data_IF_570212237721
#
_entry.id   IF_570212237721
#
_cell.length_a   1.000
_cell.length_b   1.000
_cell.length_c   1.000
_cell.angle_alpha   90.00
_cell.angle_beta   90.00
_cell.angle_gamma   90.00
#
_symmetry.space_group_name_H-M   'P 1'
#
loop_
_entity.id
_entity.type
_entity.pdbx_description
1 polymer ?
#
# COMPACT_ATOMS: atom_id res chain seq x y z
N UNK A 1 17.29 3.11 5.90
CA UNK A 1 16.57 3.81 4.92
C UNK A 1 15.59 4.79 5.30
N UNK A 2 15.52 5.88 4.92
CA UNK A 2 15.77 7.40 5.09
C UNK A 2 13.68 7.39 5.02
N UNK A 3 12.85 8.24 4.98
CA UNK A 3 11.41 8.52 4.78
C UNK A 3 11.21 8.65 3.14
N UNK A 4 12.23 9.30 2.35
CA UNK A 4 12.08 9.23 1.32
C UNK A 4 12.08 8.01 0.34
N UNK A 5 13.55 7.54 0.90
CA UNK A 5 13.70 6.13 0.07
C UNK A 5 12.44 5.27 0.19
N UNK A 6 11.64 4.77 1.71
CA UNK A 6 11.03 4.29 1.45
C UNK A 6 9.47 4.46 0.88
N UNK A 7 8.92 5.89 0.96
CA UNK A 7 8.03 6.56 -0.08
C UNK A 7 8.30 6.68 -1.70
N UNK A 8 9.57 6.24 -2.09
CA UNK A 8 9.99 5.57 -3.37
C UNK A 8 9.98 4.09 -4.06
N UNK A 9 10.08 3.53 -2.85
CA UNK A 9 10.02 2.17 -2.59
C UNK A 9 8.57 1.65 -2.99
N UNK A 10 7.85 2.31 -2.21
CA UNK A 10 6.63 1.85 -1.89
C UNK A 10 6.03 2.30 -3.03
N UNK A 11 5.91 3.41 -3.78
CA UNK A 11 5.68 3.71 -5.14
C UNK A 11 5.67 3.18 -6.65
N UNK A 12 7.02 2.50 -6.37
CA UNK A 12 7.08 1.43 -7.45
C UNK A 12 6.97 0.46 -7.52
N UNK A 13 6.45 -0.22 -5.99
CA UNK A 13 6.19 -1.71 -5.76
C UNK A 13 4.20 -1.51 -6.19
N UNK A 14 4.27 -0.18 -5.44
CA UNK A 14 2.64 -0.13 -5.69
C UNK A 14 2.25 0.21 -7.49
N UNK A 15 2.73 0.38 -7.72
CA UNK A 15 2.40 0.72 -9.95
C UNK A 15 2.69 -1.02 -10.09
N UNK A 16 3.26 -1.97 -9.55
CA UNK A 16 3.55 -3.26 -10.52
C UNK A 16 2.39 -3.70 -9.90
N UNK A 17 1.82 -3.55 -8.72
CA UNK A 17 0.44 -4.14 -8.30
C UNK A 17 -0.57 -3.77 -8.90
N UNK A 18 -0.67 -2.35 -8.81
CA UNK A 18 -1.69 -1.28 -9.66
C UNK A 18 -2.04 -2.17 -11.25
N UNK A 19 -1.14 -2.42 -11.80
CA UNK A 19 -0.82 -2.95 -13.01
C UNK A 19 -1.43 -4.01 -13.38
N UNK A 20 -1.24 -5.37 -12.48
CA UNK A 20 -1.70 -6.07 -12.79
C UNK A 20 -3.54 -6.39 -12.04
N UNK A 21 -4.19 -5.38 -11.34
CA UNK A 21 -5.07 -5.38 -10.49
C UNK A 21 -5.89 -4.53 -11.45
N UNK A 22 -5.52 -3.77 -12.54
CA UNK A 22 -6.22 -2.52 -13.79
C UNK A 22 -6.64 -3.63 -15.22
N UNK A 23 -6.03 -4.97 -15.33
CA UNK A 23 -5.81 -6.00 -16.33
C UNK A 23 -7.20 -6.67 -15.20
N UNK A 24 -7.44 -6.56 -13.92
CA UNK A 24 -8.23 -7.42 -13.63
C UNK A 24 -8.10 -9.01 -12.98
N UNK A 25 -6.55 -8.97 -12.70
CA UNK A 25 -5.81 -10.24 -12.03
C UNK A 25 -5.02 -9.51 -11.08
N UNK A 26 -4.87 -10.96 -10.37
CA UNK A 26 -4.26 -10.97 -8.73
C UNK A 26 -2.75 -10.79 -9.01
N UNK A 27 -2.64 -9.25 -8.32
CA UNK A 27 -0.89 -8.84 -8.23
C UNK A 27 -0.15 -9.90 -7.08
N UNK A 28 0.88 -9.83 -7.78
CA UNK A 28 1.92 -10.74 -7.24
C UNK A 28 2.22 -10.96 -5.60
N UNK A 29 1.93 -12.81 -4.82
CA UNK A 29 2.22 -12.06 -3.57
C UNK A 29 3.85 -11.67 -3.17
N UNK A 30 4.78 -11.97 -3.79
CA UNK A 30 5.86 -10.96 -3.24
C UNK A 30 6.04 -9.70 -3.34
N UNK A 31 5.40 -9.05 -4.24
CA UNK A 31 5.06 -7.67 -4.35
C UNK A 31 4.24 -7.07 -3.62
N UNK A 32 3.31 -7.71 -3.28
CA UNK A 32 2.11 -7.38 -2.25
C UNK A 32 3.06 -7.17 -0.85
N UNK A 33 3.77 -8.54 -0.43
CA UNK A 33 4.48 -8.78 0.76
C UNK A 33 5.47 -7.84 1.09
N UNK A 34 6.17 -7.78 -0.12
CA UNK A 34 7.11 -6.21 0.07
C UNK A 34 6.47 -4.64 0.66
N UNK A 35 5.32 -4.62 -0.30
CA UNK A 35 4.78 -3.57 0.20
C UNK A 35 4.25 -3.04 1.31
N UNK A 36 3.21 -4.38 1.61
CA UNK A 36 3.32 -4.48 3.68
C UNK A 36 4.14 -4.35 4.12
N UNK A 37 5.59 -4.92 4.00
CA UNK A 37 6.28 -4.66 4.91
C UNK A 37 7.51 -3.19 5.05
N UNK A 38 6.96 -1.99 3.58
CA UNK A 38 7.19 -0.95 3.65
C UNK A 38 6.30 -0.46 4.06
N UNK A 39 5.15 -0.70 4.19
CA UNK A 39 3.54 0.12 5.16
C UNK A 39 4.26 0.44 6.60
N UNK A 40 4.68 -1.00 6.90
CA UNK A 40 5.27 -1.30 8.14
C UNK A 40 6.11 -0.44 8.93
N UNK A 41 6.84 -0.19 8.14
CA UNK A 41 8.02 0.42 8.21
C UNK A 41 8.06 1.89 8.15
N UNK A 42 7.28 2.79 7.05
CA UNK A 42 6.48 3.61 7.39
C UNK A 42 5.98 4.44 8.57
N UNK A 43 5.02 3.40 9.33
CA UNK A 43 3.99 3.41 10.52
C UNK A 43 5.14 3.47 11.16
N UNK A 44 6.09 2.91 11.31
CA UNK A 44 7.16 2.84 12.38
C UNK A 44 8.06 4.32 12.53
N UNK A 45 8.02 4.63 11.33
CA UNK A 45 8.81 6.11 11.48
C UNK A 45 7.83 7.45 11.23
N UNK A 46 6.45 7.06 11.54
CA UNK A 46 5.48 8.14 11.34
C UNK A 46 5.57 8.97 12.76
N UNK A 47 5.22 10.32 12.60
CA UNK A 47 5.14 11.11 13.73
C UNK A 47 3.88 10.88 13.77
N UNK A 48 3.55 12.05 15.31
CA UNK A 48 1.88 11.80 15.59
C UNK A 48 0.92 12.57 14.51
N UNK A 49 1.46 13.10 13.76
CA UNK A 49 0.84 14.06 12.68
C UNK A 49 0.76 13.58 11.69
N UNK A 50 1.03 11.99 11.63
CA UNK A 50 0.41 11.19 10.27
C UNK A 50 0.35 9.29 10.91
N UNK A 51 0.80 9.53 11.79
CA UNK A 51 0.48 7.68 12.75
C UNK A 51 -0.68 7.32 11.96
N UNK A 52 -1.46 8.11 12.05
CA UNK A 52 -2.90 7.38 12.02
C UNK A 52 -3.24 6.63 10.18
N UNK A 53 -2.42 7.62 9.53
CA UNK A 53 -3.02 7.23 8.21
C UNK A 53 -1.90 6.21 7.40
N UNK A 54 -0.76 6.39 8.39
CA UNK A 54 0.30 5.09 8.61
C UNK A 54 0.18 4.01 8.37
N UNK A 55 -1.18 4.57 10.03
CA UNK A 55 -1.66 3.10 10.34
C UNK A 55 -2.18 1.99 9.67
N UNK A 56 -3.83 3.27 8.95
CA UNK A 56 -4.73 2.50 7.87
C UNK A 56 -3.57 1.90 6.47
N UNK A 57 -2.73 2.53 6.23
CA UNK A 57 -2.01 2.20 5.24
C UNK A 57 -1.67 0.84 5.42
N UNK A 58 -0.85 0.81 6.51
CA UNK A 58 -0.67 -0.95 7.37
C UNK A 58 -1.25 -1.91 7.12
N UNK A 59 -2.66 -1.29 7.71
CA UNK A 59 -3.98 -2.20 7.64
C UNK A 59 -3.96 -2.60 6.63
N UNK A 60 -4.88 -2.06 5.30
CA UNK A 60 -5.09 -2.41 3.83
C UNK A 60 -4.20 -3.14 3.38
N UNK A 61 -2.75 -2.45 3.35
CA UNK A 61 -1.85 -3.18 3.00
C UNK A 61 -1.70 -5.21 3.34
N UNK A 62 -2.01 -5.07 4.49
CA UNK A 62 -1.86 -6.32 5.09
C UNK A 62 -3.40 -7.21 4.94
N UNK A 63 -4.64 -6.38 4.79
CA UNK A 63 -5.75 -7.37 3.98
C UNK A 63 -5.60 -7.65 2.37
N UNK A 64 -4.53 -6.82 1.76
CA UNK A 64 -4.68 -7.29 0.54
C UNK A 64 -3.41 -8.46 -0.21
N UNK A 65 -2.54 -8.66 1.57
CA UNK A 65 -2.07 -9.42 1.33
C UNK A 65 -2.62 -10.74 1.65
N UNK A 66 -3.32 -10.52 2.69
CA UNK A 66 -4.32 -11.79 2.45
C UNK A 66 -5.33 -12.06 1.88
N UNK A 67 -5.96 -11.21 1.03
CA UNK A 67 -6.83 -11.67 -0.14
C UNK A 67 -6.23 -11.86 -1.21
N UNK A 68 -4.74 -11.81 -1.39
CA UNK A 68 -3.88 -12.62 -2.18
C UNK A 68 -3.73 -14.26 -2.19
N UNK A 69 -3.18 -14.44 -0.86
CA UNK A 69 -2.84 -15.61 -0.29
C UNK A 69 -4.21 -16.41 -0.55
N UNK A 70 -5.69 -16.22 -0.61
CA UNK A 70 -6.99 -16.30 -0.76
C UNK A 70 -7.00 -16.35 -2.35
N UNK A 71 -6.38 -16.08 -3.35
CA UNK A 71 -6.92 -16.13 -4.63
C UNK A 71 -8.03 -15.48 -4.52
N UNK A 72 -8.09 -14.40 -4.08
CA UNK A 72 -9.34 -13.99 -4.17
C UNK A 72 -9.31 -12.40 -4.75
N UNK A 73 -9.40 -12.34 -5.97
CA UNK A 73 -9.35 -11.38 -7.11
C UNK A 73 -10.16 -9.67 -6.90
N UNK A 74 -11.31 -10.37 -6.63
CA UNK A 74 -12.36 -9.05 -6.78
C UNK A 74 -11.99 -7.93 -5.33
N UNK A 75 -11.87 -8.89 -4.27
CA UNK A 75 -11.38 -7.94 -2.60
C UNK A 75 -9.54 -7.56 -3.07
N UNK A 76 -9.35 -8.07 -4.00
CA UNK A 76 -7.95 -7.56 -4.11
C UNK A 76 -7.94 -6.27 -5.23
N UNK A 77 -8.64 -5.80 -5.79
CA UNK A 77 -8.71 -5.33 -6.98
C UNK A 77 -9.15 -4.05 -6.01
N UNK A 78 -10.31 -4.32 -5.03
CA UNK A 78 -11.34 -3.20 -4.22
C UNK A 78 -10.15 -2.42 -3.16
N UNK A 79 -9.50 -4.00 -2.44
CA UNK A 79 -8.52 -3.24 -1.52
C UNK A 79 -7.26 -2.34 -2.14
N UNK A 80 -6.54 -1.98 -4.05
CA UNK A 80 -5.88 -1.81 -4.31
C UNK A 80 -6.42 -0.44 -4.64
N UNK A 81 -7.60 -0.35 -5.00
CA UNK A 81 -8.72 1.13 -5.22
C UNK A 81 -8.48 1.91 -4.01
N UNK A 82 -8.92 0.46 -2.97
CA UNK A 82 -9.16 1.94 -1.39
C UNK A 82 -7.57 2.15 -1.64
N UNK A 83 -6.26 1.45 -1.15
CA UNK A 83 -4.91 2.00 -1.44
C UNK A 83 -4.80 3.41 -1.49
N UNK A 84 -5.24 3.43 -2.78
CA UNK A 84 -4.70 4.31 -4.26
C UNK A 84 -5.50 5.75 -3.90
N UNK A 85 -6.53 5.48 -3.04
CA UNK A 85 -7.62 6.71 -2.60
C UNK A 85 -6.91 7.30 -1.37
N UNK A 86 -6.34 6.32 -0.46
CA UNK A 86 -5.86 6.52 0.65
C UNK A 86 -4.35 7.27 0.75
N UNK A 87 -3.37 6.99 -0.94
CA UNK A 87 -2.72 7.35 -1.10
C UNK A 87 -2.55 8.99 -1.78
N UNK A 88 -4.04 9.06 -2.40
CA UNK A 88 -4.16 10.73 -2.97
C UNK A 88 -4.25 11.35 -1.46
N UNK A 89 -5.39 11.09 -0.76
CA UNK A 89 -5.27 11.85 0.26
C UNK A 89 -4.20 12.10 1.24
N UNK A 90 -3.10 11.04 1.79
CA UNK A 90 -2.02 11.35 1.99
C UNK A 90 -0.75 12.27 1.72
N UNK A 91 -1.04 12.44 -0.04
CA UNK A 91 -0.08 13.10 -1.04
C UNK A 91 -1.11 14.75 -0.93
N UNK A 92 -2.26 14.87 -0.16
CA UNK A 92 -3.03 16.22 -0.70
C UNK A 92 -3.11 16.51 0.91
N UNK A 93 -2.86 15.85 2.08
CA UNK A 93 -2.78 16.48 3.36
C UNK A 93 -1.40 16.67 4.01
N UNK A 94 -0.47 16.62 3.18
CA UNK A 94 0.78 16.17 3.79
C UNK A 94 2.10 17.26 2.44
N UNK A 95 1.60 17.88 0.97
CA UNK A 95 2.00 18.68 0.42
C UNK A 95 2.41 20.58 1.04
N UNK A 96 1.66 20.45 1.77
CA UNK A 96 2.24 21.91 3.02
C UNK A 96 3.08 21.60 3.80
#
# INVERSE_FOLDING_TARGET
MDLLTIKHEMAVVFEQITARTDEGLLPDEAAVDKFFRLCQRMHQIADDAWIGEAEDFSHLSHQLLNAVKKSDVENSVMLVESLQDAQVYCHRSFRD
#
